data_IF_535408928223
#
_entry.id   IF_535408928223
#
_cell.length_a   1.000
_cell.length_b   1.000
_cell.length_c   1.000
_cell.angle_alpha   90.00
_cell.angle_beta   90.00
_cell.angle_gamma   90.00
#
_symmetry.space_group_name_H-M   'P 1'
#
loop_
_entity.id
_entity.type
_entity.pdbx_description
1 polymer ?
#
# COMPACT_ATOMS: atom_id res chain seq x y z
N UNK A 1 -5.59 18.77 15.83
CA UNK A 1 -4.70 19.56 14.33
C UNK A 1 -5.92 20.38 13.65
N UNK A 2 -5.75 21.88 13.32
CA UNK A 2 -6.79 22.28 12.77
C UNK A 2 -6.13 22.54 11.10
N UNK A 3 -6.72 21.56 10.16
CA UNK A 3 -6.08 21.41 9.14
C UNK A 3 -6.97 22.68 8.36
N UNK A 4 -6.48 23.77 8.84
CA UNK A 4 -7.15 25.77 8.49
C UNK A 4 -6.33 25.48 6.80
N UNK A 5 -7.44 24.67 5.54
CA UNK A 5 -7.20 25.25 4.66
C UNK A 5 -6.62 25.90 3.99
N UNK A 6 -5.22 26.25 3.65
CA UNK A 6 -5.33 27.73 3.30
C UNK A 6 -5.60 28.57 2.00
N UNK A 7 -6.91 27.94 1.56
CA UNK A 7 -7.57 28.84 0.30
C UNK A 7 -8.76 29.32 0.85
N UNK A 8 -8.42 30.79 2.16
CA UNK A 8 -9.54 31.77 2.26
C UNK A 8 -8.74 32.71 1.90
N UNK A 9 -8.87 32.99 0.54
CA UNK A 9 -8.75 34.54 -0.37
C UNK A 9 -10.13 34.43 -0.86
N UNK A 10 -10.96 34.95 0.13
CA UNK A 10 -12.33 35.48 -0.47
C UNK A 10 -12.50 36.61 -1.82
N UNK A 11 -12.61 36.44 -2.65
CA UNK A 11 -13.28 37.42 -3.79
C UNK A 11 -12.86 36.90 -5.09
N UNK A 12 -13.12 37.72 -5.49
CA UNK A 12 -12.53 37.64 -7.43
C UNK A 12 -10.94 36.85 -7.71
N UNK A 13 -10.17 37.31 -6.82
CA UNK A 13 -9.08 36.83 -7.08
C UNK A 13 -8.61 35.42 -6.86
N UNK A 14 -9.67 34.57 -5.85
CA UNK A 14 -9.93 33.19 -5.96
C UNK A 14 -10.76 32.70 -7.21
N UNK A 15 -11.45 33.02 -7.81
CA UNK A 15 -12.28 32.58 -8.68
C UNK A 15 -11.36 32.96 -10.06
N UNK A 16 -10.48 33.65 -10.49
CA UNK A 16 -9.27 34.09 -11.45
C UNK A 16 -8.58 32.75 -11.19
N UNK A 17 -8.04 32.61 -9.66
CA UNK A 17 -6.98 31.34 -9.64
C UNK A 17 -7.60 29.48 -9.64
N UNK A 18 -8.94 29.57 -9.74
CA UNK A 18 -9.45 28.91 -9.81
C UNK A 18 -9.86 28.62 -11.31
N UNK A 19 -9.99 29.66 -11.99
CA UNK A 19 -10.04 29.52 -13.60
C UNK A 19 -8.80 29.37 -13.90
N UNK A 20 -8.11 29.80 -13.62
CA UNK A 20 -6.42 29.52 -14.47
C UNK A 20 -5.97 28.00 -13.65
N UNK A 21 -6.06 27.95 -12.75
CA UNK A 21 -6.21 26.14 -12.53
C UNK A 21 -6.89 25.19 -13.39
N UNK A 22 -8.21 25.62 -13.50
CA UNK A 22 -8.96 24.86 -14.20
C UNK A 22 -8.40 24.53 -15.55
N UNK A 23 -8.02 26.07 -15.98
CA UNK A 23 -7.83 25.84 -17.49
C UNK A 23 -6.11 25.22 -18.00
N UNK A 24 -5.58 25.66 -16.83
CA UNK A 24 -3.94 24.87 -16.90
C UNK A 24 -4.00 23.15 -17.07
N UNK A 25 -5.18 22.57 -16.20
CA UNK A 25 -5.63 21.35 -15.91
C UNK A 25 -6.15 21.05 -17.17
N UNK A 26 -6.87 21.78 -17.62
CA UNK A 26 -7.73 21.43 -19.49
C UNK A 26 -6.76 21.43 -20.37
N UNK A 27 -5.83 21.99 -20.01
CA UNK A 27 -4.47 22.30 -21.48
C UNK A 27 -3.66 21.05 -20.95
N UNK A 28 -3.63 20.36 -19.45
CA UNK A 28 -2.63 19.22 -19.82
C UNK A 28 -3.42 18.04 -20.02
N UNK A 29 -4.45 18.12 -19.80
CA UNK A 29 -5.47 16.77 -20.16
C UNK A 29 -5.73 16.47 -21.81
N UNK A 30 -5.70 18.16 -22.48
CA UNK A 30 -6.37 17.94 -23.88
C UNK A 30 -5.20 17.58 -24.39
N UNK A 31 -3.88 18.59 -24.64
CA UNK A 31 -2.81 17.86 -24.83
C UNK A 31 -1.62 17.45 -24.40
N UNK A 32 -0.96 16.09 -25.58
CA UNK A 32 -0.60 15.37 -25.53
C UNK A 32 0.57 14.52 -24.70
N UNK A 33 1.43 15.98 -23.89
CA UNK A 33 2.38 15.88 -23.26
C UNK A 33 1.37 15.19 -21.61
N UNK A 34 0.33 15.76 -21.27
CA UNK A 34 0.03 15.36 -20.06
C UNK A 34 -0.67 13.87 -20.14
N UNK A 35 -1.60 13.84 -21.27
CA UNK A 35 -1.91 12.66 -21.55
C UNK A 35 -0.97 11.20 -21.89
N UNK A 36 -0.03 11.36 -22.14
CA UNK A 36 0.76 10.53 -22.39
C UNK A 36 1.38 9.79 -20.43
N UNK A 37 1.55 10.84 -19.86
CA UNK A 37 1.46 10.83 -18.43
C UNK A 37 0.74 10.13 -17.94
N UNK A 38 -0.95 9.93 -18.25
CA UNK A 38 -1.75 9.23 -17.27
C UNK A 38 -1.98 7.73 -18.28
N UNK A 39 -1.24 7.96 -19.63
CA UNK A 39 -1.37 6.40 -19.95
C UNK A 39 -0.31 5.42 -19.54
N UNK A 40 0.52 6.11 -18.85
CA UNK A 40 1.57 5.46 -18.30
C UNK A 40 1.72 4.92 -16.57
N UNK A 41 0.82 5.79 -15.99
CA UNK A 41 0.14 5.79 -14.67
C UNK A 41 -0.70 3.90 -14.75
N UNK A 42 -1.43 4.01 -15.80
CA UNK A 42 -2.54 3.02 -16.00
C UNK A 42 -2.01 1.90 -16.81
N UNK A 43 -0.55 1.87 -17.33
CA UNK A 43 0.15 0.49 -17.81
C UNK A 43 0.86 0.34 -16.37
N UNK A 44 1.33 1.01 -15.42
CA UNK A 44 2.18 1.10 -14.41
C UNK A 44 2.30 -0.56 -13.25
N UNK A 45 2.90 -1.02 -13.33
CA UNK A 45 3.14 -2.21 -12.04
C UNK A 45 4.14 -1.59 -10.71
N UNK A 46 3.78 -1.86 -9.41
CA UNK A 46 4.69 -1.91 -8.49
C UNK A 46 5.43 -3.67 -8.14
N UNK A 47 6.84 -3.36 -7.68
CA UNK A 47 7.58 -4.53 -6.99
C UNK A 47 8.08 -3.85 -6.16
N UNK A 48 7.72 -4.60 -5.09
CA UNK A 48 8.25 -4.10 -3.73
C UNK A 48 9.27 -5.56 -3.05
N UNK A 49 10.57 -5.67 -2.87
CA UNK A 49 11.18 -6.94 -2.50
C UNK A 49 11.37 -6.54 -0.62
N UNK A 50 11.07 -7.13 -0.08
CA UNK A 50 11.67 -7.19 1.83
C UNK A 50 12.86 -8.53 1.69
N UNK A 51 13.21 -8.05 3.00
CA UNK A 51 14.36 -8.88 2.97
C UNK A 51 14.63 -8.35 4.68
N UNK A 52 13.95 -9.68 5.49
CA UNK A 52 14.41 -10.48 6.73
C UNK A 52 15.30 -11.00 6.99
N UNK A 53 15.96 -10.82 8.08
CA UNK A 53 16.85 -11.61 8.91
C UNK A 53 16.25 -12.18 10.69
N UNK A 54 16.68 -12.71 10.62
CA UNK A 54 15.85 -13.85 12.68
C UNK A 54 16.92 -14.81 13.17
N UNK A 55 15.88 -15.42 13.97
CA UNK A 55 16.50 -16.55 14.79
C UNK A 55 15.67 -17.68 14.11
N UNK A 56 16.45 -18.84 14.07
CA UNK A 56 15.90 -20.26 14.59
C UNK A 56 14.96 -20.69 16.13
N UNK A 57 14.30 -21.17 16.01
CA UNK A 57 13.45 -21.94 17.10
C UNK A 57 14.59 -22.38 18.15
N UNK A 58 15.09 -21.80 19.49
CA UNK A 58 15.23 -22.12 20.48
C UNK A 58 16.61 -21.53 20.61
N UNK A 59 17.00 -20.49 19.78
CA UNK A 59 18.54 -19.73 20.10
C UNK A 59 18.39 -18.45 21.01
N UNK A 60 19.18 -18.38 22.03
CA UNK A 60 18.57 -17.52 23.36
C UNK A 60 19.12 -16.10 22.07
N UNK A 61 18.20 -14.92 21.94
CA UNK A 61 18.43 -14.32 21.35
C UNK A 61 19.31 -12.71 21.07
N UNK A 62 19.91 -13.15 23.32
CA UNK A 62 20.76 -12.15 23.39
C UNK A 62 22.33 -12.66 23.29
N UNK A 63 23.04 -13.64 22.67
CA UNK A 63 24.34 -13.80 22.37
C UNK A 63 24.46 -14.30 20.80
N UNK A 64 23.63 -14.43 20.12
CA UNK A 64 23.70 -14.98 18.54
C UNK A 64 23.43 -14.06 18.01
N UNK A 65 23.96 -14.21 16.37
CA UNK A 65 23.64 -13.49 14.93
C UNK A 65 22.66 -14.22 14.35
N UNK A 66 21.64 -13.45 14.09
CA UNK A 66 20.58 -13.77 12.72
C UNK A 66 21.24 -14.65 12.27
N UNK A 67 20.62 -15.83 12.39
CA UNK A 67 21.04 -17.33 11.46
C UNK A 67 20.16 -17.27 10.20
N UNK A 68 18.83 -16.89 9.97
CA UNK A 68 17.81 -16.99 9.27
C UNK A 68 18.05 -15.79 7.92
N UNK A 69 17.60 -16.17 7.25
CA UNK A 69 17.21 -14.87 6.06
C UNK A 69 16.37 -15.26 5.60
N UNK A 70 15.44 -13.93 5.24
CA UNK A 70 14.21 -14.60 4.09
C UNK A 70 14.26 -13.33 2.91
N UNK A 71 13.88 -13.66 1.92
CA UNK A 71 14.18 -12.80 0.92
C UNK A 71 12.28 -12.88 0.99
N UNK A 72 11.24 -11.86 0.54
CA UNK A 72 10.04 -11.77 -0.05
C UNK A 72 10.01 -10.79 -1.04
N UNK A 73 9.04 -10.83 -1.81
CA UNK A 73 8.51 -9.88 -2.73
C UNK A 73 6.74 -10.05 -3.28
N UNK A 74 6.50 -8.54 -2.99
CA UNK A 74 5.04 -8.02 -3.46
C UNK A 74 5.31 -7.82 -5.36
N UNK A 75 4.14 -7.68 -5.76
CA UNK A 75 3.84 -7.60 -6.86
C UNK A 75 2.41 -7.22 -7.46
N UNK A 76 1.86 -6.56 -7.69
CA UNK A 76 0.83 -5.35 -8.33
C UNK A 76 0.97 -4.50 -9.39
N UNK A 77 -0.83 -4.38 -9.42
CA UNK A 77 -0.91 -3.38 -11.10
C UNK A 77 -0.27 -1.88 -10.01
N UNK A 78 -0.55 -0.55 -10.91
CA UNK A 78 -0.75 0.64 -10.22
C UNK A 78 -1.02 0.82 -9.01
N UNK A 79 0.22 0.94 -7.84
CA UNK A 79 0.35 1.45 -6.90
C UNK A 79 -0.84 2.34 -5.77
N UNK A 80 -1.46 3.39 -6.42
CA UNK A 80 -2.03 4.48 -5.84
C UNK A 80 -3.13 4.41 -6.02
N UNK A 81 -4.13 3.92 -7.08
CA UNK A 81 -5.47 4.08 -7.66
C UNK A 81 -5.81 2.35 -7.93
N UNK A 82 -5.18 1.51 -8.41
CA UNK A 82 -5.92 0.28 -8.43
C UNK A 82 -5.19 -0.62 -7.06
N UNK A 83 -3.49 -0.42 -6.83
CA UNK A 83 -3.39 -2.02 -6.00
C UNK A 83 -4.68 -1.27 -4.22
N UNK A 84 -3.98 0.14 -4.27
CA UNK A 84 -4.58 0.58 -2.86
C UNK A 84 -6.18 0.17 -2.24
N UNK A 85 -6.68 0.61 -3.38
CA UNK A 85 -8.51 0.46 -3.10
C UNK A 85 -8.22 -1.35 -3.13
N UNK A 86 -7.69 -2.10 -3.70
CA UNK A 86 -7.91 -3.40 -3.44
C UNK A 86 -7.59 -3.92 -2.14
N UNK A 87 -6.24 -3.51 -1.70
CA UNK A 87 -5.94 -3.72 -0.47
C UNK A 87 -6.62 -3.47 0.54
N UNK A 88 -7.05 -2.40 0.41
CA UNK A 88 -8.32 -1.64 1.58
C UNK A 88 -9.32 -2.57 1.76
N UNK A 89 -10.35 -2.93 0.34
CA UNK A 89 -11.84 -3.59 0.61
C UNK A 89 -11.37 -5.04 0.65
N UNK A 90 -10.16 -5.82 0.26
CA UNK A 90 -10.01 -6.64 1.16
C UNK A 90 -9.30 -7.02 2.63
N UNK A 91 -8.87 -5.97 2.92
CA UNK A 91 -8.84 -6.14 4.47
C UNK A 91 -9.86 -5.87 5.23
N UNK A 92 -11.09 -5.24 4.70
CA UNK A 92 -12.31 -4.76 5.44
C UNK A 92 -13.00 -5.83 5.33
N UNK A 93 -12.93 -6.45 3.94
CA UNK A 93 -13.65 -8.10 3.51
C UNK A 93 -12.95 -9.39 4.79
N UNK A 94 -11.81 -9.38 5.33
CA UNK A 94 -10.78 -10.25 5.94
C UNK A 94 -11.32 -9.79 7.52
N UNK A 95 -11.76 -8.40 7.50
CA UNK A 95 -12.00 -7.76 9.09
C UNK A 95 -13.62 -8.61 9.53
N UNK A 96 -14.42 -8.66 8.28
CA UNK A 96 -15.54 -9.31 8.49
C UNK A 96 -15.59 -10.87 8.48
N UNK A 97 -15.10 -11.22 7.25
CA UNK A 97 -15.36 -13.06 7.34
C UNK A 97 -14.15 -13.67 8.12
N UNK A 98 -13.24 -13.47 8.23
CA UNK A 98 -12.61 -14.09 9.04
C UNK A 98 -12.51 -13.61 10.47
N UNK A 99 -13.05 -13.23 11.19
CA UNK A 99 -13.20 -12.54 12.75
C UNK A 99 -12.37 -13.35 13.58
N UNK A 100 -12.72 -14.65 13.27
CA UNK A 100 -12.52 -15.63 14.38
C UNK A 100 -10.65 -15.88 14.44
N UNK A 101 -9.98 -15.46 13.40
CA UNK A 101 -8.44 -15.15 13.36
C UNK A 101 -7.74 -13.54 13.48
N UNK A 102 -8.70 -12.86 13.83
CA UNK A 102 -8.20 -11.58 14.32
C UNK A 102 -7.93 -11.98 15.97
N UNK A 103 -7.17 -10.73 16.65
CA UNK A 103 -7.04 -10.03 17.81
C UNK A 103 -8.23 -10.54 18.55
N UNK A 104 -8.03 -11.43 19.65
CA UNK A 104 -9.27 -11.17 20.73
C UNK A 104 -9.70 -9.58 21.62
N UNK A 105 -8.22 -8.97 21.65
CA UNK A 105 -8.58 -7.96 22.32
C UNK A 105 -8.54 -6.77 21.43
N UNK A 106 -8.91 -5.43 22.00
CA UNK A 106 -9.49 -4.66 21.19
C UNK A 106 -7.99 -3.80 21.04
N UNK A 107 -7.72 -2.96 20.45
CA UNK A 107 -6.80 -1.70 20.48
C UNK A 107 -6.32 -1.47 18.96
N UNK A 108 -4.75 -0.62 18.95
CA UNK A 108 -4.56 -0.25 17.36
C UNK A 108 -3.65 -1.35 17.11
N UNK A 109 -3.58 -2.15 16.15
CA UNK A 109 -2.66 -2.45 15.21
C UNK A 109 -2.30 -1.94 14.13
N UNK A 110 -1.13 -2.57 13.40
CA UNK A 110 -0.15 -2.88 12.37
C UNK A 110 -1.22 -3.55 11.65
N UNK A 111 -1.12 -3.64 10.42
CA UNK A 111 -1.34 -4.40 9.50
C UNK A 111 -1.22 -6.20 9.74
N UNK A 112 0.55 -6.04 9.81
CA UNK A 112 1.13 -7.74 10.15
C UNK A 112 0.76 -7.95 11.57
N UNK A 113 1.06 -7.64 12.73
CA UNK A 113 -0.18 -7.79 13.49
C UNK A 113 -1.43 -8.17 13.45
N UNK A 114 -2.14 -7.39 13.01
CA UNK A 114 -3.86 -8.05 12.73
C UNK A 114 -4.03 -9.28 12.04
N UNK A 115 -3.62 -9.50 10.89
CA UNK A 115 -3.87 -10.18 9.64
C UNK A 115 -3.05 -11.20 9.67
N UNK A 116 -2.15 -11.68 10.82
CA UNK A 116 -0.88 -12.49 10.30
C UNK A 116 -1.43 -13.63 10.05
N UNK A 117 -2.72 -14.08 10.78
CA UNK A 117 -3.08 -15.63 11.06
C UNK A 117 -4.95 -15.65 10.35
N UNK A 118 -4.71 -14.50 9.34
CA UNK A 118 -6.21 -14.68 8.72
C UNK A 118 -5.77 -14.76 7.24
N UNK A 119 -6.86 -15.23 6.32
CA UNK A 119 -6.57 -15.53 4.61
C UNK A 119 -6.53 -14.01 4.10
N UNK A 120 -5.86 -12.66 4.60
CA UNK A 120 -5.86 -11.45 3.67
C UNK A 120 -5.04 -11.71 2.43
N UNK A 121 -3.63 -12.15 2.84
CA UNK A 121 -3.03 -12.73 2.06
C UNK A 121 -3.12 -13.34 0.66
N UNK A 122 -3.93 -14.70 0.99
CA UNK A 122 -4.53 -15.53 -0.16
C UNK A 122 -5.77 -14.49 -0.78
N UNK A 123 -6.68 -13.63 -0.26
CA UNK A 123 -7.33 -12.93 -1.27
C UNK A 123 -6.32 -11.69 -1.89
N UNK A 124 -6.00 -11.30 -1.40
CA UNK A 124 -4.97 -10.55 -2.02
C UNK A 124 -4.26 -11.00 -3.32
N UNK A 125 -3.95 -12.11 -3.33
CA UNK A 125 -3.01 -13.35 -4.37
C UNK A 125 -4.07 -13.16 -5.61
N UNK A 126 -5.22 -13.68 -5.01
CA UNK A 126 -6.08 -13.75 -6.72
C UNK A 126 -7.11 -12.38 -6.51
N UNK A 127 -6.50 -11.40 -6.52
CA UNK A 127 -7.26 -10.39 -6.76
C UNK A 127 -5.84 -9.46 -7.55
N UNK A 128 -4.71 -9.83 -7.62
CA UNK A 128 -3.37 -9.39 -8.68
C UNK A 128 -2.48 -8.67 -7.91
N UNK A 129 -2.68 -8.84 -6.70
CA UNK A 129 -1.67 -8.54 -5.32
C UNK A 129 -0.96 -9.66 -5.06
N UNK A 130 0.20 -10.01 -5.58
CA UNK A 130 0.97 -11.59 -5.88
C UNK A 130 2.06 -11.23 -4.30
N UNK A 131 1.74 -11.61 -3.39
CA UNK A 131 2.76 -11.99 -1.98
C UNK A 131 3.24 -13.44 -2.81
N UNK A 132 5.27 -13.31 -3.14
CA UNK A 132 5.94 -14.70 -2.89
C UNK A 132 6.97 -14.71 -2.07
N UNK A 133 7.67 -15.84 -1.78
CA UNK A 133 8.63 -16.22 -1.11
C UNK A 133 10.07 -16.19 -2.27
N UNK A 134 10.96 -15.15 -2.35
CA UNK A 134 12.33 -15.73 -3.14
C UNK A 134 13.34 -16.97 -2.57
N UNK A 135 13.43 -16.39 -1.31
CA UNK A 135 14.81 -17.14 -0.84
C UNK A 135 14.43 -17.11 0.18
N UNK A 136 14.29 -18.30 1.31
CA UNK A 136 14.45 -18.62 2.65
C UNK A 136 15.84 -19.73 3.19
N UNK A 137 17.06 -18.92 3.58
CA UNK A 137 17.91 -19.94 3.90
C UNK A 137 18.46 -19.58 5.71
N UNK A 138 18.58 -20.65 6.22
CA UNK A 138 19.46 -21.30 7.16
C UNK A 138 20.78 -21.26 7.16
N UNK A 139 21.33 -20.13 8.12
CA UNK A 139 22.53 -19.71 7.84
C UNK A 139 24.11 -20.24 9.21
#
# INVERSE_FOLDING_TARGET
VQYAAYVTVGGITSVIKLMFAGLFFLFFVRFGIGRQLLVRIDASSFTMTFFGQGYSKGLATDKSKPNIRICTQVKGPEAGYVATPIAMVQAALTLLSDTSNLPKTGGVFTPGAAFSRTKLIDRLNHRGIEFSVISSSEV
#
